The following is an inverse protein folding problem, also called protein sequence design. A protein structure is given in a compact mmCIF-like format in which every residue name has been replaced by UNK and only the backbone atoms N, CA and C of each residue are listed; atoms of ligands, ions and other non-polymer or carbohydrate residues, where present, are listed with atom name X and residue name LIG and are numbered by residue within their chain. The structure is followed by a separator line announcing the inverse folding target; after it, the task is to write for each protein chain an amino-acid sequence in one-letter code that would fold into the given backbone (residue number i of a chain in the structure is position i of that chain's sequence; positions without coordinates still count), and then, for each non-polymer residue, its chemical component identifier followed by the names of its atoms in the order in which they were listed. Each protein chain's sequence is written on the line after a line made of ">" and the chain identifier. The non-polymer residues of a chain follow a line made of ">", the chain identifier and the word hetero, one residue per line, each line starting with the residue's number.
data_IF_438807090075
#
_entry.id   IF_438807090075
#
_cell.length_a   1.000
_cell.length_b   1.000
_cell.length_c   1.000
_cell.angle_alpha   90.00
_cell.angle_beta   90.00
_cell.angle_gamma   90.00
#
_symmetry.space_group_name_H-M   'P 1'
#
loop_
_entity.id
_entity.type
_entity.pdbx_description
1 polymer ?
#
# COMPACT_ATOMS: atom_id res chain seq x y z
N UNK A 1 -18.93 -21.00 4.14
CA UNK A 1 -19.71 -22.37 3.47
C UNK A 1 -19.72 -23.37 4.53
N UNK A 2 -18.56 -23.57 4.87
CA UNK A 2 -18.19 -24.99 5.94
C UNK A 2 -18.61 -24.48 7.57
N UNK A 3 -18.09 -22.86 7.72
CA UNK A 3 -18.06 -23.07 8.99
C UNK A 3 -18.77 -21.19 9.27
N UNK A 4 -20.10 -20.82 8.43
CA UNK A 4 -20.12 -19.69 8.14
C UNK A 4 -20.43 -18.89 9.40
N UNK A 5 -20.91 -19.06 10.96
CA UNK A 5 -20.83 -18.44 12.01
C UNK A 5 -19.54 -18.23 12.58
N UNK A 6 -18.34 -18.85 12.68
CA UNK A 6 -17.30 -18.63 12.87
C UNK A 6 -16.76 -17.47 12.22
N UNK A 7 -16.86 -18.28 10.75
CA UNK A 7 -16.28 -16.98 10.02
C UNK A 7 -16.92 -15.79 10.42
N UNK A 8 -17.85 -15.27 10.52
CA UNK A 8 -18.54 -13.64 10.59
C UNK A 8 -18.22 -13.27 12.01
N UNK A 9 -17.91 -13.93 13.12
CA UNK A 9 -17.03 -14.39 14.37
C UNK A 9 -15.88 -13.68 14.12
N UNK A 10 -15.38 -14.08 13.50
CA UNK A 10 -13.69 -14.00 13.22
C UNK A 10 -13.70 -12.41 12.09
N UNK A 11 -14.45 -12.48 11.79
CA UNK A 11 -14.17 -11.31 10.78
C UNK A 11 -14.76 -9.80 11.81
N UNK A 12 -15.41 -10.20 12.67
CA UNK A 12 -16.44 -8.87 13.35
C UNK A 12 -14.86 -8.88 14.83
N UNK A 13 -14.07 -10.08 14.92
CA UNK A 13 -12.91 -9.46 15.67
C UNK A 13 -11.75 -9.21 15.26
N UNK A 14 -11.61 -8.41 13.89
CA UNK A 14 -10.60 -8.50 13.18
C UNK A 14 -10.01 -9.93 12.82
N UNK A 15 -10.00 -11.55 13.33
CA UNK A 15 -9.21 -12.17 13.59
C UNK A 15 -8.81 -12.83 12.26
N UNK A 16 -7.75 -12.54 11.73
CA UNK A 16 -7.48 -12.96 10.44
C UNK A 16 -6.98 -14.57 10.49
N UNK A 17 -7.09 -15.60 9.35
CA UNK A 17 -6.42 -16.59 9.37
C UNK A 17 -4.83 -16.90 9.35
N UNK A 18 -4.01 -15.86 8.95
CA UNK A 18 -2.56 -15.92 8.67
C UNK A 18 -2.30 -15.85 10.27
N UNK A 19 -3.26 -15.51 11.00
CA UNK A 19 -2.61 -15.36 13.03
C UNK A 19 -2.29 -16.88 13.34
N UNK A 20 -3.45 -17.86 13.12
CA UNK A 20 -3.33 -18.60 13.93
C UNK A 20 -3.07 -19.97 12.74
N UNK A 21 -3.23 -19.83 11.34
CA UNK A 21 -3.23 -21.13 10.71
C UNK A 21 -1.43 -20.95 10.14
N UNK A 22 -0.76 -20.30 10.14
CA UNK A 22 0.44 -20.08 9.18
C UNK A 22 1.21 -21.51 9.89
N UNK A 23 1.71 -21.45 11.28
CA UNK A 23 1.72 -22.55 11.52
C UNK A 23 1.58 -23.77 11.24
N UNK A 24 0.18 -24.07 11.22
CA UNK A 24 -0.25 -25.35 10.88
C UNK A 24 0.11 -25.83 9.47
N UNK A 25 0.02 -25.04 8.60
CA UNK A 25 0.21 -25.31 7.42
C UNK A 25 1.88 -25.24 6.94
N UNK A 26 2.67 -24.46 7.73
CA UNK A 26 4.27 -24.72 7.44
C UNK A 26 5.19 -25.90 8.06
N UNK A 27 4.42 -26.23 9.26
CA UNK A 27 4.77 -26.97 10.18
C UNK A 27 4.22 -28.52 10.31
N UNK A 28 2.88 -28.65 9.19
CA UNK A 28 2.41 -29.66 9.45
C UNK A 28 1.87 -30.18 10.74
N UNK A 29 1.60 -29.23 11.47
CA UNK A 29 0.79 -29.11 12.96
C UNK A 29 1.58 -29.75 14.30
N UNK A 30 3.04 -29.81 13.27
CA UNK A 30 3.51 -30.13 14.58
C UNK A 30 4.57 -29.76 15.97
N UNK A 31 4.51 -27.79 15.25
CA UNK A 31 4.91 -27.11 16.10
C UNK A 31 3.52 -26.76 17.53
N UNK A 32 2.53 -27.28 16.81
CA UNK A 32 0.88 -26.86 17.59
C UNK A 32 -0.02 -28.23 18.82
N UNK A 33 0.50 -29.54 18.13
CA UNK A 33 -0.47 -30.53 18.50
C UNK A 33 0.91 -31.06 19.48
N UNK A 34 0.78 -32.42 20.20
CA UNK A 34 1.17 -32.91 20.79
C UNK A 34 1.83 -33.75 20.03
N UNK A 35 2.90 -34.81 20.44
CA UNK A 35 3.52 -35.37 19.09
C UNK A 35 3.20 -36.69 18.53
N UNK A 36 2.34 -37.53 19.35
CA UNK A 36 1.34 -38.64 19.45
C UNK A 36 0.73 -38.21 17.95
N UNK A 37 -0.42 -37.09 18.03
CA UNK A 37 -1.26 -36.66 17.45
C UNK A 37 -0.66 -36.13 15.94
N UNK A 38 0.79 -35.54 15.99
CA UNK A 38 1.42 -34.51 15.21
C UNK A 38 1.98 -36.03 14.69
N UNK A 39 2.49 -36.94 14.58
CA UNK A 39 2.21 -38.11 13.72
C UNK A 39 1.52 -38.80 12.95
N UNK A 40 0.16 -39.11 13.46
CA UNK A 40 -1.42 -39.21 13.14
C UNK A 40 -1.34 -38.40 11.72
N UNK A 41 -1.20 -37.39 12.00
CA UNK A 41 -1.59 -36.27 11.22
C UNK A 41 -0.31 -36.12 10.17
N UNK A 42 0.70 -36.19 10.17
CA UNK A 42 2.52 -36.58 9.32
C UNK A 42 1.59 -38.00 8.49
N UNK A 43 1.54 -39.21 9.14
CA UNK A 43 1.10 -40.44 8.12
C UNK A 43 -0.32 -40.00 6.89
N UNK A 44 -1.39 -39.72 8.02
CA UNK A 44 -2.39 -39.18 6.68
C UNK A 44 -2.10 -38.53 5.70
N UNK A 45 -1.14 -37.14 5.85
CA UNK A 45 -0.35 -36.32 5.02
C UNK A 45 0.38 -36.83 3.99
N UNK A 46 1.29 -37.94 4.44
CA UNK A 46 1.99 -39.03 3.29
C UNK A 46 0.67 -39.66 2.63
N UNK A 47 0.23 -39.99 3.27
CA UNK A 47 -1.07 -40.79 2.53
C UNK A 47 -2.32 -40.03 1.21
N UNK A 48 -2.59 -38.69 1.76
CA UNK A 48 -3.82 -38.11 1.00
C UNK A 48 -3.45 -36.79 0.83
N UNK A 49 -1.66 -36.43 1.00
CA UNK A 49 -1.30 -35.20 0.56
C UNK A 49 -1.96 -33.82 1.03
N UNK A 50 -1.91 -32.68 0.64
CA UNK A 50 -1.84 -31.53 0.82
C UNK A 50 -3.66 -31.43 1.48
N UNK A 51 -4.44 -32.07 1.02
CA UNK A 51 -6.06 -32.30 1.27
C UNK A 51 -6.29 -32.38 2.28
N UNK A 52 -5.51 -33.41 3.29
CA UNK A 52 -5.52 -33.68 4.70
C UNK A 52 -5.13 -32.60 5.44
N UNK A 53 -4.19 -31.75 4.90
CA UNK A 53 -3.82 -30.20 6.27
C UNK A 53 -5.05 -29.42 5.87
N UNK A 54 -5.60 -29.04 4.62
CA UNK A 54 -7.11 -28.42 4.72
C UNK A 54 -8.14 -29.28 5.63
N UNK A 55 -8.37 -30.50 5.25
CA UNK A 55 -9.51 -31.39 6.71
C UNK A 55 -9.33 -31.63 7.63
N UNK A 56 -7.95 -31.47 8.06
CA UNK A 56 -7.93 -31.43 9.85
C UNK A 56 -7.86 -29.71 10.05
N UNK A 57 -7.40 -29.01 9.61
CA UNK A 57 -7.92 -27.44 9.95
C UNK A 57 -9.23 -27.43 10.01
N UNK A 58 -9.89 -27.59 9.32
CA UNK A 58 -11.44 -27.54 9.10
C UNK A 58 -12.17 -28.81 10.50
N UNK A 59 -11.34 -29.58 10.76
CA UNK A 59 -11.70 -30.44 11.72
C UNK A 59 -11.67 -29.95 13.34
N UNK A 60 -10.51 -29.30 13.46
CA UNK A 60 -9.70 -28.53 14.74
C UNK A 60 -11.05 -27.64 14.81
N UNK A 61 -11.07 -26.59 13.80
CA UNK A 61 -12.29 -25.41 13.67
C UNK A 61 -13.38 -26.06 14.30
N UNK A 62 -14.10 -26.94 13.84
CA UNK A 62 -15.04 -27.73 14.07
C UNK A 62 -15.55 -28.18 15.37
N UNK A 63 -14.12 -28.95 15.58
CA UNK A 63 -14.08 -29.60 16.81
C UNK A 63 -14.06 -28.24 18.34
N UNK A 64 -13.84 -27.38 18.13
CA UNK A 64 -13.35 -25.96 18.97
C UNK A 64 -14.44 -25.12 18.77
N UNK A 65 -15.19 -25.45 17.91
CA UNK A 65 -16.30 -23.94 17.87
C UNK A 65 -17.21 -23.26 18.48
N UNK A 66 -17.42 -24.21 19.53
CA UNK A 66 -18.48 -23.69 20.72
C UNK A 66 -17.78 -22.85 21.40
N UNK A 67 -16.53 -22.98 21.59
CA UNK A 67 -15.36 -22.41 22.80
C UNK A 67 -15.10 -21.07 21.93
N UNK A 68 -14.38 -21.04 20.43
CA UNK A 68 -14.26 -20.39 19.84
C UNK A 68 -15.28 -19.02 19.99
N UNK A 69 -16.56 -19.04 19.39
CA UNK A 69 -17.58 -18.36 19.41
C UNK A 69 -18.07 -17.30 19.98
N UNK A 70 -16.93 -17.46 21.68
CA UNK A 70 -17.04 -16.46 22.64
C UNK A 70 -16.33 -16.16 22.79
N UNK A 71 -14.68 -16.07 22.42
CA UNK A 71 -13.91 -15.32 22.76
C UNK A 71 -13.58 -14.08 21.56
N UNK A 72 -12.92 -13.05 22.57
CA UNK A 72 -12.43 -11.77 21.65
C UNK A 72 -11.37 -12.38 20.63
N UNK A 73 -10.67 -11.32 20.07
CA UNK A 73 -9.81 -11.57 19.75
C UNK A 73 -8.48 -12.01 19.92
N UNK A 74 -7.97 -11.51 21.89
CA UNK A 74 -7.03 -11.84 22.41
C UNK A 74 -7.28 -13.45 23.02
N UNK A 75 -8.29 -13.26 22.96
CA UNK A 75 -9.34 -14.82 24.06
C UNK A 75 -8.64 -15.82 22.16
N UNK A 76 -9.12 -15.55 21.28
CA UNK A 76 -8.59 -16.67 20.24
C UNK A 76 -7.76 -16.95 19.86
N UNK A 77 -6.47 -15.69 20.30
CA UNK A 77 -4.97 -15.90 20.28
C UNK A 77 -4.49 -17.21 21.18
N UNK A 78 -5.03 -16.71 22.22
CA UNK A 78 -4.66 -17.40 23.31
C UNK A 78 -5.13 -18.80 23.22
N UNK A 79 -6.29 -19.35 22.65
CA UNK A 79 -6.78 -20.33 22.98
C UNK A 79 -6.34 -21.46 21.89
N UNK A 80 -6.30 -20.55 20.99
CA UNK A 80 -5.15 -21.57 19.61
C UNK A 80 -3.83 -21.78 20.03
N UNK A 81 -3.19 -20.96 21.39
CA UNK A 81 -1.46 -21.94 21.93
C UNK A 81 -1.73 -22.40 22.73
N UNK A 82 -3.12 -22.36 23.47
CA UNK A 82 -2.55 -23.18 25.00
C UNK A 82 -4.13 -24.26 25.00
N UNK A 83 -4.92 -23.68 24.56
CA UNK A 83 -6.29 -25.01 25.06
C UNK A 83 -7.02 -25.85 24.02
N UNK A 84 -6.52 -25.01 22.73
CA UNK A 84 -6.74 -26.38 21.35
C UNK A 84 -5.85 -27.45 21.41
N UNK A 85 -4.82 -27.46 21.84
CA UNK A 85 -3.56 -28.10 21.78
C UNK A 85 -4.81 -29.50 22.51
N UNK A 86 -4.78 -29.40 24.15
CA UNK A 86 -5.37 -30.22 25.14
C UNK A 86 -6.54 -30.31 24.51
N UNK A 87 -7.30 -29.99 23.58
CA UNK A 87 -8.75 -30.14 23.53
C UNK A 87 -8.57 -31.03 22.13
N UNK A 88 -7.99 -31.42 20.97
CA UNK A 88 -7.24 -32.43 20.29
C UNK A 88 -6.68 -33.56 21.17
N UNK A 89 -5.90 -33.55 22.19
CA UNK A 89 -5.51 -34.42 22.59
C UNK A 89 -6.26 -35.40 23.16
N UNK A 90 -7.40 -35.08 23.99
CA UNK A 90 -8.49 -35.62 24.85
C UNK A 90 -8.91 -36.84 24.28
N UNK A 91 -9.64 -36.50 22.72
CA UNK A 91 -10.08 -37.73 22.17
C UNK A 91 -9.23 -37.72 20.25
N UNK A 92 -8.34 -38.31 20.08
CA UNK A 92 -7.25 -38.11 18.96
C UNK A 92 -7.88 -38.80 17.97
N UNK A 93 -9.03 -39.92 18.47
CA UNK A 93 -9.43 -41.20 16.60
C UNK A 93 -10.61 -40.02 16.03
N UNK A 94 -11.90 -39.55 17.29
CA UNK A 94 -12.68 -38.19 16.70
C UNK A 94 -11.92 -37.51 16.04
N UNK A 95 -10.94 -36.86 16.41
CA UNK A 95 -10.28 -35.59 15.52
C UNK A 95 -10.12 -36.44 14.06
N UNK A 96 -9.92 -37.16 14.23
CA UNK A 96 -8.99 -37.92 12.57
C UNK A 96 -10.50 -38.38 12.04
N UNK A 97 -11.48 -38.64 12.84
CA UNK A 97 -12.52 -39.47 12.28
C UNK A 97 -13.47 -38.13 11.55
N UNK A 98 -13.50 -36.68 12.22
CA UNK A 98 -14.02 -35.41 11.55
C UNK A 98 -13.18 -35.38 10.47
N UNK A 99 -12.05 -35.06 10.18
CA UNK A 99 -10.74 -35.00 9.28
C UNK A 99 -11.59 -35.84 7.77
N UNK A 100 -11.67 -37.14 8.24
CA UNK A 100 -12.81 -37.75 6.75
C UNK A 100 -13.76 -37.06 6.37
N UNK A 101 -14.76 -36.74 7.86
CA UNK A 101 -15.78 -36.54 7.52
C UNK A 101 -16.01 -34.88 6.53
N UNK A 102 -14.79 -34.11 6.66
CA UNK A 102 -14.93 -32.86 6.16
C UNK A 102 -14.82 -33.13 4.41
N UNK A 103 -15.64 -32.83 3.90
CA UNK A 103 -15.67 -32.52 2.41
C UNK A 103 -14.36 -32.08 1.82
N UNK A 104 -13.81 -32.24 0.70
CA UNK A 104 -12.99 -31.44 -0.09
C UNK A 104 -12.83 -31.75 -1.08
N UNK A 105 -12.82 -30.19 -1.81
CA UNK A 105 -13.64 -30.37 -3.56
C UNK A 105 -12.08 -29.93 -4.16
N UNK A 106 -11.24 -30.68 -5.13
CA UNK A 106 -10.62 -30.55 -5.51
C UNK A 106 -10.70 -29.37 -6.72
N UNK A 107 -11.92 -29.30 -7.00
CA UNK A 107 -12.61 -28.56 -8.58
C UNK A 107 -12.57 -27.21 -7.63
N UNK A 108 -13.37 -26.93 -6.64
CA UNK A 108 -13.06 -25.96 -6.19
C UNK A 108 -11.70 -24.98 -5.75
N UNK A 109 -10.88 -26.02 -5.01
CA UNK A 109 -9.63 -25.90 -4.81
C UNK A 109 -8.81 -25.05 -5.49
N UNK A 110 -9.04 -25.64 -6.63
CA UNK A 110 -7.87 -25.34 -8.27
C UNK A 110 -8.80 -23.81 -8.53
N UNK A 111 -10.20 -24.03 -8.36
CA UNK A 111 -10.63 -22.32 -8.83
C UNK A 111 -10.27 -21.18 -7.71
N UNK A 112 -10.35 -21.57 -6.37
CA UNK A 112 -9.99 -20.46 -5.43
C UNK A 112 -8.45 -20.50 -5.83
N UNK A 113 -7.82 -21.21 -6.43
CA UNK A 113 -6.32 -20.78 -6.03
C UNK A 113 -6.58 -20.32 -7.32
N UNK A 114 -6.82 -20.49 -8.55
CA UNK A 114 -6.45 -19.41 -9.63
C UNK A 114 -7.18 -17.99 -9.60
N UNK A 115 -8.43 -17.85 -8.77
CA UNK A 115 -9.11 -16.64 -8.11
C UNK A 115 -8.08 -16.13 -7.25
N UNK A 116 -7.44 -16.60 -6.31
CA UNK A 116 -6.07 -15.67 -5.22
C UNK A 116 -5.14 -15.58 -6.32
N UNK A 117 -4.84 -16.31 -7.11
CA UNK A 117 -3.65 -15.35 -8.44
C UNK A 117 -3.62 -14.41 -8.97
N UNK A 118 -5.02 -14.40 -9.58
CA UNK A 118 -5.45 -13.35 -10.88
C UNK A 118 -5.60 -12.18 -9.90
N UNK A 119 -6.31 -12.18 -8.43
CA UNK A 119 -6.40 -11.26 -7.67
C UNK A 119 -4.56 -10.73 -6.93
N UNK A 120 -3.80 -11.23 -6.82
CA UNK A 120 -2.28 -11.40 -6.82
C UNK A 120 -1.86 -10.39 -7.80
N UNK A 121 -2.12 -10.77 -8.73
CA UNK A 121 -1.40 -10.44 -10.39
C UNK A 121 -2.42 -8.71 -10.32
N UNK A 122 -3.36 -8.51 -10.24
CA UNK A 122 -3.84 -7.30 -10.22
C UNK A 122 -3.18 -6.19 -9.24
N UNK A 123 -3.21 -6.50 -8.19
CA UNK A 123 -2.73 -6.36 -6.83
C UNK A 123 -1.21 -5.54 -7.33
N UNK A 124 -0.66 -6.11 -8.20
CA UNK A 124 0.82 -6.09 -8.51
C UNK A 124 1.30 -5.51 -9.53
N UNK A 125 -0.03 -5.41 -10.50
CA UNK A 125 -0.39 -4.41 -11.34
C UNK A 125 -0.88 -3.47 -11.06
N UNK A 126 -1.36 -3.13 -10.00
CA UNK A 126 -1.69 -1.56 -9.81
C UNK A 126 -0.53 -1.25 -9.04
N UNK A 127 0.33 -1.89 -7.95
CA UNK A 127 1.63 -1.41 -7.78
C UNK A 127 2.82 -0.58 -8.35
N UNK A 128 2.66 -1.34 -9.51
CA UNK A 128 3.75 -1.05 -10.35
C UNK A 128 3.11 0.37 -11.22
N UNK A 129 1.65 0.57 -11.35
CA UNK A 129 0.82 1.72 -11.66
C UNK A 129 1.63 2.72 -10.86
N UNK A 130 0.99 2.38 -9.82
CA UNK A 130 0.84 3.46 -8.51
C UNK A 130 2.62 3.54 -8.51
N UNK A 131 3.58 3.37 -8.91
CA UNK A 131 4.76 3.84 -8.50
C UNK A 131 5.28 4.34 -9.66
N UNK A 132 4.70 4.00 -10.73
CA UNK A 132 5.20 4.86 -12.50
C UNK A 132 4.30 6.40 -12.08
N UNK A 133 3.19 6.44 -11.70
CA UNK A 133 2.21 7.74 -11.47
C UNK A 133 3.00 8.60 -10.62
N UNK A 134 3.53 8.27 -9.54
CA UNK A 134 4.44 8.65 -7.96
C UNK A 134 5.36 8.91 -8.75
N UNK A 135 6.06 8.59 -10.14
CA UNK A 135 7.75 8.95 -10.54
C UNK A 135 7.31 10.19 -11.31
N UNK A 136 5.98 10.24 -12.00
CA UNK A 136 5.82 10.88 -13.45
C UNK A 136 5.42 12.53 -12.15
N UNK A 137 4.66 12.34 -11.66
CA UNK A 137 3.70 13.16 -11.07
C UNK A 137 5.33 14.09 -10.10
N UNK A 138 5.89 13.46 -9.92
CA UNK A 138 7.35 14.40 -9.00
C UNK A 138 8.23 14.96 -10.35
N UNK A 139 8.29 14.24 -11.66
CA UNK A 139 8.87 15.49 -12.48
C UNK A 139 7.91 16.47 -13.00
N UNK A 140 6.37 16.17 -13.00
CA UNK A 140 6.14 17.28 -13.54
C UNK A 140 6.00 18.83 -12.58
N UNK A 141 5.94 18.04 -11.03
CA UNK A 141 6.26 18.93 -10.22
C UNK A 141 7.43 19.85 -10.23
N UNK A 142 8.65 19.15 -10.72
CA UNK A 142 9.63 19.95 -10.93
C UNK A 142 9.85 20.79 -12.22
N UNK A 143 9.00 20.45 -13.30
CA UNK A 143 8.77 21.14 -14.30
C UNK A 143 7.83 22.25 -14.06
N UNK A 144 6.73 22.29 -13.34
CA UNK A 144 6.31 23.41 -12.60
C UNK A 144 7.06 24.08 -12.27
N UNK A 145 7.79 24.02 -11.11
CA UNK A 145 9.01 24.78 -10.29
C UNK A 145 9.70 25.16 -11.37
N UNK A 146 10.29 24.75 -12.32
CA UNK A 146 11.14 25.30 -13.24
C UNK A 146 10.49 26.32 -14.18
N UNK A 147 9.25 26.05 -14.33
CA UNK A 147 8.81 26.79 -15.63
C UNK A 147 8.22 28.17 -14.67
N UNK A 148 7.72 28.30 -13.48
CA UNK A 148 7.92 29.12 -12.48
C UNK A 148 8.69 30.02 -12.51
N UNK A 149 10.26 29.74 -11.78
CA UNK A 149 11.31 29.81 -11.80
C UNK A 149 11.86 30.78 -13.36
N UNK A 150 11.50 30.43 -14.62
CA UNK A 150 11.95 30.87 -15.75
C UNK A 150 10.82 32.26 -16.17
N UNK A 151 9.40 31.52 -15.56
CA UNK A 151 8.46 33.00 -16.06
C UNK A 151 8.41 34.13 -15.33
N UNK A 152 8.89 33.96 -13.52
CA UNK A 152 9.66 35.26 -13.36
C UNK A 152 10.53 35.87 -13.23
N UNK A 153 12.07 35.03 -14.06
CA UNK A 153 12.75 35.62 -14.62
C UNK A 153 12.57 36.52 -15.68
N UNK A 154 11.65 35.95 -16.80
CA UNK A 154 11.23 36.84 -17.37
C UNK A 154 10.40 37.69 -17.49
N UNK A 155 9.39 38.21 -16.49
CA UNK A 155 8.90 39.27 -16.07
C UNK A 155 10.07 40.76 -15.91
N UNK A 156 10.64 39.93 -14.90
CA UNK A 156 11.78 40.62 -13.92
C UNK A 156 12.94 41.63 -14.89
N UNK A 157 12.98 40.36 -15.90
CA UNK A 157 13.83 41.08 -17.15
C UNK A 157 13.35 42.21 -18.11
N UNK A 158 11.64 41.80 -18.04
CA UNK A 158 11.12 42.94 -18.89
C UNK A 158 10.68 44.42 -17.71
N UNK A 159 10.00 43.91 -16.81
CA UNK A 159 10.46 45.07 -15.59
C UNK A 159 11.78 46.08 -15.63
N UNK A 160 12.78 45.44 -15.76
CA UNK A 160 13.81 46.30 -15.40
C UNK A 160 14.32 46.87 -17.09
N UNK A 161 14.25 46.31 -18.67
CA UNK A 161 13.68 46.74 -19.44
C UNK A 161 13.61 47.88 -19.48
N UNK A 162 11.97 48.07 -19.00
CA UNK A 162 11.08 48.89 -19.18
C UNK A 162 10.94 50.24 -18.31
N UNK A 163 11.76 50.08 -17.14
CA UNK A 163 12.57 50.88 -15.86
C UNK A 163 13.64 51.81 -16.32
N UNK A 164 14.53 50.82 -17.43
CA UNK A 164 15.58 51.53 -17.65
C UNK A 164 15.40 52.58 -18.81
N UNK A 165 14.56 51.75 -20.04
CA UNK A 165 14.05 52.71 -21.10
C UNK A 165 13.29 54.11 -20.40
N UNK A 166 12.58 53.81 -19.79
CA UNK A 166 11.89 55.04 -19.01
C UNK A 166 12.94 55.79 -18.63
N UNK A 167 13.86 55.74 -17.93
CA UNK A 167 14.74 56.37 -17.25
C UNK A 167 15.98 56.98 -18.45
N UNK A 168 16.15 56.34 -19.23
CA UNK A 168 17.09 56.67 -20.73
C UNK A 168 16.14 57.67 -21.24
N UNK A 169 14.54 57.57 -21.60
CA UNK A 169 13.92 58.65 -22.11
C UNK A 169 13.76 59.98 -21.26
N UNK A 170 13.44 60.02 -19.92
CA UNK A 170 14.08 61.00 -18.94
C UNK A 170 15.54 61.62 -19.32
N UNK A 171 16.30 61.29 -19.01
CA UNK A 171 17.63 61.94 -19.29
C UNK A 171 17.72 62.62 -20.54
N UNK A 172 17.25 61.83 -21.67
CA UNK A 172 17.26 62.50 -22.88
C UNK A 172 16.48 63.92 -23.08
N UNK A 173 15.21 63.72 -23.01
CA UNK A 173 14.40 65.08 -22.16
C UNK A 173 15.55 65.78 -21.61
N UNK A 174 16.57 65.42 -20.41
CA UNK A 174 16.88 66.75 -19.58
C UNK A 174 18.23 67.38 -20.29
N UNK A 175 19.15 66.31 -21.47
CA UNK A 175 19.97 66.63 -22.23
C UNK A 175 19.51 67.78 -23.36
N UNK A 176 18.34 66.94 -24.07
CA UNK A 176 17.88 68.42 -25.45
C UNK A 176 17.19 69.35 -23.97
N UNK A 177 16.88 69.90 -23.04
CA UNK A 177 16.70 70.97 -22.75
C UNK A 177 17.72 71.71 -22.38
N UNK A 178 18.57 71.03 -21.44
CA UNK A 178 20.15 71.89 -21.86
C UNK A 178 20.86 72.29 -22.65
N UNK A 179 20.89 71.09 -24.05
CA UNK A 179 21.30 71.35 -25.38
C UNK A 179 20.41 72.78 -25.75
N UNK A 180 19.47 73.00 -25.80
CA UNK A 180 18.58 74.20 -25.83
C UNK A 180 18.65 75.22 -25.57
N UNK A 181 19.02 75.19 -24.10
CA UNK A 181 19.60 76.45 -23.12
C UNK A 181 21.35 76.80 -23.84
N UNK A 182 21.57 76.21 -23.64
CA UNK A 182 23.11 76.08 -24.10
C UNK A 182 23.26 76.63 -25.21
N UNK A 183 22.67 76.33 -26.79
CA UNK A 183 22.07 76.86 -28.34
C UNK A 183 22.10 78.14 -27.88
N UNK A 184 20.79 78.68 -27.07
CA UNK A 184 20.40 79.78 -26.74
C UNK A 184 21.11 80.84 -26.47
N UNK A 185 22.07 80.30 -25.17
CA UNK A 185 23.32 81.60 -24.85
C UNK A 185 24.31 81.84 -25.88
N UNK A 186 24.51 80.45 -26.54
CA UNK A 186 25.53 80.74 -27.68
C UNK A 186 24.86 81.55 -28.81
N UNK A 187 23.81 81.66 -28.95
CA UNK A 187 23.41 82.52 -29.80
C UNK A 187 23.00 83.92 -29.41
N UNK A 188 22.92 84.40 -28.29
CA UNK A 188 22.87 85.73 -27.59
C UNK A 188 24.38 86.03 -26.92
N UNK A 189 25.08 85.08 -27.11
CA UNK A 189 26.50 85.56 -27.04
C UNK A 189 27.36 86.21 -28.22
N UNK A 190 26.74 85.29 -29.20
CA UNK A 190 27.53 85.80 -30.99
C UNK A 190 26.74 87.09 -31.01
N UNK A 191 25.65 87.58 -30.52
CA UNK A 191 24.86 88.44 -30.73
C UNK A 191 25.41 89.96 -30.49
N UNK A 192 26.03 89.64 -29.18
CA UNK A 192 26.48 90.35 -28.50
C UNK A 192 28.03 90.77 -28.68
N UNK A 193 28.24 90.17 -29.61
CA UNK A 193 30.08 90.10 -30.20
C UNK A 193 30.07 90.49 -31.18
N UNK A 194 28.70 91.03 -32.42
CA UNK A 194 28.44 91.28 -33.35
C UNK A 194 27.82 93.14 -33.75
#
# INVERSE_FOLDING_TARGET
>A
ELLPELYMHFQSQNYHTSMYASSWFLTLFTSCLPLHIAYRVLDLFLYDGIEMIFRISIAILLLCKEDLLRLDMEGLLRYFQKEMPSKCETDPDYLVNLCVQVKYDQKKMKKLAKDYQTVKAKEQEELVELRRLRTENRLLRQRIENLEHESAELADKLIQGQVCRAQEAEDNFVIKRELAAIRQQELEAKNELE
#
